data_IF_020203125504
#
_entry.id   IF_020203125504
#
_cell.length_a   1.000
_cell.length_b   1.000
_cell.length_c   1.000
_cell.angle_alpha   90.00
_cell.angle_beta   90.00
_cell.angle_gamma   90.00
#
_symmetry.space_group_name_H-M   'P 1'
#
loop_
_entity.id
_entity.type
_entity.pdbx_description
1 polymer ?
#
# COMPACT_ATOMS: atom_id res chain seq x y z
N UNK A 1 12.64 3.74 1.27
CA UNK A 1 11.32 2.88 1.22
C UNK A 1 10.68 3.36 -0.22
N UNK A 2 10.25 1.98 -0.62
CA UNK A 2 9.69 2.41 -2.18
C UNK A 2 8.23 2.33 -1.76
N UNK A 3 7.29 3.27 -2.62
CA UNK A 3 5.92 2.77 -2.33
C UNK A 3 5.31 2.66 -4.00
N UNK A 4 5.51 1.23 -4.11
CA UNK A 4 4.94 0.46 -5.47
C UNK A 4 3.67 0.64 -5.55
N UNK A 5 3.19 0.63 -7.01
CA UNK A 5 1.51 0.83 -7.08
C UNK A 5 1.39 -0.45 -7.99
N UNK A 6 1.97 -1.41 -7.84
CA UNK A 6 1.91 -3.51 -8.42
C UNK A 6 2.83 -3.91 -7.54
N UNK A 7 2.77 -4.65 -6.97
CA UNK A 7 3.35 -5.66 -5.63
C UNK A 7 3.62 -7.23 -7.29
N UNK A 8 5.08 -7.29 -7.61
CA UNK A 8 4.74 -8.87 -7.68
C UNK A 8 4.52 -9.85 -7.31
N UNK A 9 4.18 -10.94 -7.45
CA UNK A 9 3.58 -12.49 -6.50
C UNK A 9 4.91 -12.58 -5.63
N UNK A 10 6.26 -12.35 -6.53
CA UNK A 10 7.45 -12.88 -4.82
C UNK A 10 7.94 -11.43 -4.09
N UNK A 11 7.60 -10.23 -4.34
CA UNK A 11 8.01 -9.21 -3.84
C UNK A 11 8.75 -9.09 -2.10
N UNK A 12 7.38 -9.43 -1.77
CA UNK A 12 7.66 -10.01 0.21
C UNK A 12 9.00 -10.73 0.34
N UNK A 13 8.86 -11.87 -0.71
CA UNK A 13 9.96 -12.93 -0.19
C UNK A 13 11.41 -12.13 -0.75
N UNK A 14 11.31 -11.51 -1.94
CA UNK A 14 12.90 -10.85 -1.91
C UNK A 14 13.22 -9.74 -1.05
N UNK A 15 11.68 -9.03 -0.66
CA UNK A 15 12.42 -8.23 0.39
C UNK A 15 13.05 -8.47 1.52
N UNK A 16 12.78 -9.29 1.91
CA UNK A 16 12.70 -10.61 3.22
C UNK A 16 14.54 -11.42 2.86
N UNK A 17 14.37 -11.76 1.88
CA UNK A 17 16.16 -12.03 1.39
C UNK A 17 17.28 -11.21 0.91
N UNK A 18 16.69 -9.87 0.76
CA UNK A 18 17.46 -8.64 1.32
C UNK A 18 17.13 -7.60 1.97
N UNK A 19 16.51 -8.04 3.11
CA UNK A 19 16.45 -7.45 4.51
C UNK A 19 15.83 -6.04 4.63
N UNK A 20 15.12 -5.82 3.02
CA UNK A 20 14.56 -4.19 2.89
C UNK A 20 13.51 -4.00 3.56
N UNK A 21 13.19 -2.69 3.59
CA UNK A 21 12.03 -2.21 4.79
C UNK A 21 11.18 -1.74 3.60
N UNK A 22 9.75 -1.76 3.73
CA UNK A 22 8.67 -1.31 2.87
C UNK A 22 7.40 -0.86 3.54
N UNK A 23 6.53 0.11 2.37
CA UNK A 23 5.34 0.23 2.61
C UNK A 23 4.92 0.39 1.56
N UNK A 24 3.99 -0.20 1.05
CA UNK A 24 3.28 -0.62 0.14
C UNK A 24 1.69 -0.94 0.04
N UNK A 25 1.26 -0.21 -1.00
CA UNK A 25 -0.12 -0.54 -1.35
C UNK A 25 -0.27 -2.41 -1.86
N UNK A 26 -1.30 -2.90 -1.34
CA UNK A 26 -1.86 -3.80 -2.08
C UNK A 26 -3.10 -3.96 -2.62
N UNK A 27 -3.58 -4.86 -3.51
CA UNK A 27 -4.49 -5.09 -4.46
C UNK A 27 -5.09 -6.59 -4.09
N UNK A 28 -4.22 -7.15 -3.99
CA UNK A 28 -4.16 -8.77 -4.41
C UNK A 28 -4.37 -9.33 -3.00
N UNK A 29 -5.62 -9.86 -2.68
CA UNK A 29 -5.68 -10.22 -1.79
C UNK A 29 -5.05 -11.91 -1.75
N UNK A 30 -4.16 -12.19 0.01
CA UNK A 30 -3.40 -13.19 0.03
C UNK A 30 -3.41 -14.09 0.46
N UNK A 31 -3.16 -15.44 0.86
CA UNK A 31 -3.34 -16.45 1.82
C UNK A 31 -2.42 -16.24 3.07
N UNK A 32 -2.87 -16.45 4.37
CA UNK A 32 -2.79 -16.14 5.95
C UNK A 32 -2.39 -17.61 6.25
N UNK A 33 -1.81 -17.47 7.27
CA UNK A 33 -2.26 -18.89 8.15
C UNK A 33 -3.14 -18.50 9.26
N UNK A 34 -4.31 -19.68 8.52
CA UNK A 34 -5.69 -19.15 9.68
C UNK A 34 -5.21 -19.28 11.14
N UNK A 35 -6.59 -18.38 11.82
CA UNK A 35 -6.17 -18.45 12.95
C UNK A 35 -6.36 -19.39 13.74
N UNK A 36 -6.26 -19.20 15.41
CA UNK A 36 -5.89 -20.81 16.34
C UNK A 36 -7.23 -21.00 16.36
N UNK A 37 -8.42 -20.04 16.26
CA UNK A 37 -9.51 -20.46 16.32
C UNK A 37 -10.46 -20.54 15.45
N UNK A 38 -11.01 -21.74 15.46
CA UNK A 38 -11.61 -22.56 14.32
C UNK A 38 -12.72 -22.03 13.63
N UNK A 39 -12.62 -20.77 12.52
CA UNK A 39 -13.75 -20.12 11.95
C UNK A 39 -14.38 -21.41 11.07
N UNK A 40 -16.02 -21.28 10.62
CA UNK A 40 -16.59 -22.38 10.11
C UNK A 40 -16.39 -21.86 8.77
N UNK A 41 -15.31 -20.94 8.26
CA UNK A 41 -15.50 -20.92 6.78
C UNK A 41 -14.32 -20.03 6.06
N UNK A 42 -13.93 -20.97 4.98
CA UNK A 42 -12.19 -20.47 4.35
C UNK A 42 -11.88 -19.49 3.78
N UNK A 43 -12.79 -18.16 4.38
CA UNK A 43 -12.19 -17.12 3.83
C UNK A 43 -10.93 -16.52 4.95
N UNK A 44 -11.40 -17.24 6.05
CA UNK A 44 -10.61 -17.12 6.79
C UNK A 44 -8.82 -17.15 6.67
N UNK A 45 -8.60 -18.08 5.91
CA UNK A 45 -7.21 -18.02 5.49
C UNK A 45 -6.91 -16.91 3.92
N UNK A 46 -7.57 -15.94 4.29
CA UNK A 46 -6.99 -14.94 3.73
C UNK A 46 -7.05 -13.35 4.20
N UNK A 47 -5.54 -13.33 4.32
CA UNK A 47 -5.04 -11.37 5.01
C UNK A 47 -5.98 -11.09 4.96
N UNK A 48 -7.28 -10.00 4.26
CA UNK A 48 -8.23 -9.27 3.74
C UNK A 48 -9.53 -9.66 4.86
N UNK A 49 -9.32 -10.75 4.72
CA UNK A 49 -10.63 -11.33 5.75
C UNK A 49 -9.99 -11.20 7.29
N UNK A 50 -9.02 -11.66 7.41
CA UNK A 50 -8.20 -10.82 8.75
C UNK A 50 -8.46 -9.62 9.66
N UNK A 51 -7.87 -9.07 8.49
CA UNK A 51 -7.61 -7.82 9.01
C UNK A 51 -9.37 -6.82 8.68
N UNK A 52 -10.13 -7.45 7.90
CA UNK A 52 -11.27 -7.40 8.13
C UNK A 52 -12.10 -7.10 9.22
N UNK A 53 -11.67 -8.72 10.11
CA UNK A 53 -12.41 -8.63 11.58
C UNK A 53 -11.50 -8.04 12.61
N UNK A 54 -10.82 -7.28 12.27
CA UNK A 54 -10.36 -6.34 13.76
C UNK A 54 -11.05 -5.63 13.74
N UNK A 55 -11.50 -4.76 14.73
CA UNK A 55 -12.08 -3.63 15.09
C UNK A 55 -11.42 -2.62 14.36
N UNK A 56 -12.07 -1.11 14.52
CA UNK A 56 -11.56 0.16 14.11
C UNK A 56 -10.54 0.45 15.42
N UNK A 57 -9.31 1.25 14.81
CA UNK A 57 -8.80 1.56 15.70
C UNK A 57 -8.45 2.82 16.29
N UNK A 58 -9.11 3.77 15.29
CA UNK A 58 -9.17 4.91 15.49
C UNK A 58 -9.55 5.85 14.18
N UNK A 59 -9.53 6.95 13.84
CA UNK A 59 -10.00 8.06 12.91
C UNK A 59 -8.53 9.48 12.58
N UNK A 60 -8.30 9.35 11.80
CA UNK A 60 -7.51 10.69 11.42
C UNK A 60 -7.46 10.99 9.65
N UNK A 61 -6.79 12.63 10.03
CA UNK A 61 -6.93 13.52 8.82
C UNK A 61 -5.85 13.01 7.45
N UNK A 62 -5.99 13.17 6.40
CA UNK A 62 -4.84 12.95 5.67
C UNK A 62 -5.21 13.97 4.50
N UNK A 63 -3.73 14.63 4.02
CA UNK A 63 -4.01 15.57 3.04
C UNK A 63 -4.00 14.50 1.55
N UNK A 64 -4.76 14.99 0.52
CA UNK A 64 -4.97 13.96 -0.31
C UNK A 64 -4.08 14.62 -1.66
N UNK A 65 -3.57 15.78 -1.46
CA UNK A 65 -3.00 16.33 -2.75
C UNK A 65 -3.53 17.26 -3.81
N UNK A 66 -4.75 17.48 -3.54
CA UNK A 66 -6.04 18.18 -4.37
C UNK A 66 -4.80 19.88 -4.47
N UNK A 67 -5.16 20.96 -5.32
CA UNK A 67 -5.04 21.73 -5.80
C UNK A 67 -5.22 22.70 -4.90
N UNK A 68 -6.49 22.40 -3.86
CA UNK A 68 -6.90 23.41 -2.72
C UNK A 68 -6.82 22.74 -1.29
N UNK A 69 -5.72 21.72 -0.99
CA UNK A 69 -5.20 20.75 0.25
C UNK A 69 -6.25 19.98 0.68
N UNK A 70 -7.18 19.44 -0.60
CA UNK A 70 -8.34 18.66 -0.11
C UNK A 70 -7.86 17.54 1.00
N UNK A 71 -8.60 17.27 2.14
CA UNK A 71 -8.91 16.47 3.34
C UNK A 71 -9.67 15.57 3.27
N UNK A 72 -9.13 14.11 3.46
CA UNK A 72 -9.95 13.27 4.15
C UNK A 72 -10.04 12.63 5.27
N UNK A 73 -11.22 12.46 5.68
CA UNK A 73 -11.31 11.96 7.31
C UNK A 73 -11.35 10.84 6.88
N UNK A 74 -10.22 9.49 7.73
CA UNK A 74 -9.98 8.08 7.06
C UNK A 74 -10.20 7.52 8.60
N UNK A 75 -10.75 6.32 8.67
CA UNK A 75 -10.93 5.33 9.47
C UNK A 75 -9.71 3.86 9.16
N UNK A 76 -9.26 3.68 10.33
CA UNK A 76 -7.87 2.99 10.79
C UNK A 76 -7.59 1.98 10.95
N UNK A 77 -7.59 0.56 10.87
CA UNK A 77 -7.05 -0.46 11.76
C UNK A 77 -6.12 -1.38 11.02
N UNK A 78 -5.05 -2.02 11.95
CA UNK A 78 -4.10 -2.52 11.36
C UNK A 78 -4.31 -3.91 12.28
N UNK A 79 -3.38 -4.85 11.41
CA UNK A 79 -3.15 -6.34 12.23
C UNK A 79 -2.18 -6.68 11.70
N UNK A 80 -1.36 -7.23 12.57
CA UNK A 80 0.17 -8.41 12.11
C UNK A 80 -0.78 -9.81 11.77
N UNK A 81 -0.55 -10.24 10.85
CA UNK A 81 -1.03 -11.06 10.07
C UNK A 81 0.24 -12.06 9.33
N UNK A 82 0.71 -13.19 9.43
CA UNK A 82 1.27 -14.09 9.15
C UNK A 82 0.67 -14.97 7.66
N UNK A 83 1.38 -13.90 6.55
CA UNK A 83 1.45 -13.72 5.40
C UNK A 83 2.36 -15.14 4.36
N UNK A 84 1.61 -16.29 3.77
CA UNK A 84 1.78 -17.50 3.44
C UNK A 84 2.43 -16.87 1.92
N UNK A 85 3.61 -17.41 1.61
CA UNK A 85 4.55 -17.24 0.26
C UNK A 85 3.38 -17.46 -1.19
N UNK A 86 3.41 -17.03 -2.24
CA UNK A 86 2.74 -17.70 -3.49
C UNK A 86 2.74 -19.17 -3.24
N UNK A 87 1.72 -19.94 -3.91
CA UNK A 87 1.38 -21.43 -3.47
C UNK A 87 3.01 -22.11 -4.60
N UNK A 88 3.07 -21.61 -5.54
CA UNK A 88 4.76 -22.21 -6.09
C UNK A 88 6.04 -22.18 -5.71
N UNK A 89 6.04 -21.77 -4.65
CA UNK A 89 7.31 -20.52 -3.93
C UNK A 89 7.02 -21.55 -2.45
N UNK A 90 6.20 -21.98 -1.56
CA UNK A 90 5.95 -22.55 -0.72
C UNK A 90 7.13 -22.95 0.15
N UNK A 91 7.48 -23.76 -0.84
CA UNK A 91 8.66 -25.08 -0.31
C UNK A 91 10.07 -24.14 -0.11
N UNK A 92 10.42 -22.83 -0.77
CA UNK A 92 11.39 -22.40 -0.79
C UNK A 92 11.36 -21.10 0.42
N UNK A 93 10.71 -20.52 0.47
CA UNK A 93 10.05 -19.17 1.50
C UNK A 93 9.40 -19.71 2.68
N UNK A 94 9.57 -19.38 3.55
CA UNK A 94 8.98 -19.09 5.08
C UNK A 94 8.32 -18.68 5.17
N UNK A 95 6.98 -18.60 5.84
CA UNK A 95 5.69 -17.74 6.15
C UNK A 95 6.43 -16.45 6.34
N UNK A 96 6.08 -15.20 6.30
CA UNK A 96 6.51 -13.82 7.10
C UNK A 96 5.23 -13.44 7.69
N UNK A 97 5.46 -12.79 8.97
CA UNK A 97 4.89 -11.66 9.77
C UNK A 97 4.81 -10.64 8.91
N UNK A 98 4.06 -9.86 8.58
CA UNK A 98 3.42 -8.36 8.06
C UNK A 98 2.58 -8.10 8.44
N UNK A 99 2.65 -6.21 9.12
CA UNK A 99 1.56 -5.92 9.33
C UNK A 99 0.58 -5.30 8.25
N UNK A 100 -0.74 -5.29 7.97
CA UNK A 100 -1.87 -4.60 7.07
C UNK A 100 -2.14 -3.70 7.77
N UNK A 101 -2.38 -2.80 7.42
CA UNK A 101 -2.76 -1.28 7.66
C UNK A 101 -4.11 -1.01 6.56
N UNK A 102 -5.75 -1.24 7.20
CA UNK A 102 -6.09 -0.87 6.20
C UNK A 102 -6.75 0.33 6.58
N UNK A 103 -7.07 0.91 5.76
CA UNK A 103 -7.69 2.68 5.74
C UNK A 103 -8.78 3.06 4.53
N UNK A 104 -9.93 3.61 5.65
CA UNK A 104 -10.94 3.34 4.52
C UNK A 104 -11.89 4.64 5.07
N UNK A 105 -12.43 5.25 3.80
CA UNK A 105 -13.26 6.84 3.76
C UNK A 105 -14.28 6.81 5.09
N UNK A 106 -14.46 7.56 5.98
CA UNK A 106 -15.48 7.81 6.61
C UNK A 106 -16.87 8.51 5.96
N UNK A 107 -16.74 9.72 5.21
CA UNK A 107 -17.95 10.26 4.58
C UNK A 107 -16.80 10.66 3.15
N UNK A 108 -16.98 9.71 2.18
CA UNK A 108 -16.31 10.34 1.03
C UNK A 108 -17.04 10.97 0.36
N UNK A 109 -15.98 12.09 -0.01
CA UNK A 109 -17.32 12.96 -0.84
C UNK A 109 -17.29 12.82 -2.64
N UNK A 110 -18.35 13.24 -2.64
CA UNK A 110 -18.86 13.18 -4.00
C UNK A 110 -18.40 13.39 -5.26
N UNK A 111 -17.65 13.94 -5.27
CA UNK A 111 -16.18 14.76 -6.11
C UNK A 111 -15.23 13.81 -6.38
N UNK A 112 -14.68 12.61 -5.67
CA UNK A 112 -13.88 11.74 -5.94
C UNK A 112 -13.88 10.47 -5.44
N UNK A 113 -13.32 9.04 -5.86
CA UNK A 113 -13.59 8.21 -5.55
C UNK A 113 -13.57 7.92 -4.00
N UNK A 114 -14.22 6.97 -3.43
CA UNK A 114 -13.32 6.54 -1.94
C UNK A 114 -12.02 6.29 -1.75
N UNK A 115 -11.86 6.35 -0.70
CA UNK A 115 -10.14 6.19 -0.33
C UNK A 115 -10.68 5.12 0.28
N UNK A 116 -10.16 3.72 0.07
CA UNK A 116 -10.24 2.31 -0.03
C UNK A 116 -8.33 1.82 0.37
N UNK A 117 -7.77 2.46 0.88
CA UNK A 117 -6.25 1.53 1.40
C UNK A 117 -5.58 0.60 1.63
N UNK A 118 -5.39 -0.18 1.37
CA UNK A 118 -4.89 -1.67 1.98
C UNK A 118 -3.42 -1.71 1.78
N UNK A 119 -2.46 -1.04 2.92
CA UNK A 119 -1.35 -1.23 2.78
C UNK A 119 -0.54 -2.06 3.75
N UNK A 120 0.62 -2.65 3.47
CA UNK A 120 1.48 -3.54 4.08
C UNK A 120 2.19 -3.13 4.24
N UNK A 121 3.47 -3.69 5.17
CA UNK A 121 4.85 -2.83 5.67
C UNK A 121 5.17 -4.68 6.91
N UNK A 122 6.62 -4.72 6.96
CA UNK A 122 7.67 -5.03 7.54
C UNK A 122 8.28 -4.25 8.85
N UNK A 123 7.58 -2.54 8.88
CA UNK A 123 7.75 -1.92 9.98
C UNK A 123 7.47 -2.41 11.39
N UNK A 124 7.76 -1.96 12.38
CA UNK A 124 6.52 -2.07 13.44
C UNK A 124 5.60 -0.69 13.53
N UNK A 125 4.42 -1.27 14.00
CA UNK A 125 2.91 -0.44 14.08
C UNK A 125 2.47 -1.52 14.99
N UNK A 126 2.71 -0.83 16.16
CA UNK A 126 2.25 -1.20 17.85
C UNK A 126 1.34 -0.52 18.13
N UNK A 127 1.23 0.66 17.24
CA UNK A 127 -0.15 1.41 17.93
C UNK A 127 -0.84 2.47 16.72
N UNK A 128 -2.22 2.88 17.45
CA UNK A 128 -2.38 4.05 16.10
C UNK A 128 -1.94 5.33 15.67
N UNK A 129 -0.73 5.55 16.51
CA UNK A 129 0.13 6.78 16.10
C UNK A 129 1.38 6.18 15.12
N UNK A 130 1.86 5.12 15.53
CA UNK A 130 2.19 4.38 14.22
C UNK A 130 1.76 4.05 13.08
N UNK A 131 0.61 3.39 13.08
CA UNK A 131 0.15 3.24 11.66
C UNK A 131 -0.29 4.29 10.65
N UNK A 132 -0.86 5.25 11.51
CA UNK A 132 -0.67 6.91 11.36
C UNK A 132 0.30 7.16 10.41
N UNK A 133 1.44 7.27 10.99
CA UNK A 133 2.64 7.48 10.79
C UNK A 133 2.94 6.93 9.28
N UNK A 134 2.64 5.80 9.19
CA UNK A 134 2.96 5.01 8.18
C UNK A 134 1.66 5.65 7.03
N UNK A 135 1.07 5.79 7.21
CA UNK A 135 -0.86 6.04 6.08
C UNK A 135 -0.08 7.75 6.27
N UNK A 136 0.50 8.35 6.40
CA UNK A 136 1.34 9.85 6.02
C UNK A 136 2.56 9.71 5.65
N UNK A 137 3.44 9.11 5.36
CA UNK A 137 4.14 8.85 4.62
C UNK A 137 3.68 7.77 3.13
N UNK A 138 2.36 7.52 3.22
CA UNK A 138 1.77 6.83 1.91
C UNK A 138 1.16 8.25 1.50
N UNK A 139 0.76 8.64 2.10
CA UNK A 139 -0.39 9.84 1.41
C UNK A 139 0.24 10.51 0.71
N UNK A 140 1.95 11.26 0.94
CA UNK A 140 2.79 12.01 0.36
C UNK A 140 3.34 11.73 -1.15
N UNK A 141 2.83 9.78 -1.26
CA UNK A 141 2.78 9.38 -2.75
C UNK A 141 2.85 10.40 -3.99
N UNK A 142 2.07 11.12 -3.83
CA UNK A 142 1.16 12.21 -5.24
C UNK A 142 2.61 13.34 -5.17
N UNK A 143 3.20 13.40 -3.98
CA UNK A 143 4.41 14.54 -4.55
C UNK A 143 5.59 13.56 -5.32
N UNK A 144 5.57 12.42 -5.27
CA UNK A 144 6.75 11.90 -5.89
C UNK A 144 5.63 11.20 -7.29
N UNK A 145 4.67 11.26 -7.14
CA UNK A 145 4.18 11.24 -9.06
C UNK A 145 4.69 12.50 -9.43
N UNK A 146 4.07 14.12 -9.15
CA UNK A 146 4.43 15.45 -9.50
C UNK A 146 5.97 15.52 -10.02
N UNK A 147 6.86 14.84 -9.21
CA UNK A 147 8.28 14.97 -9.33
C UNK A 147 8.31 14.51 -10.71
N UNK A 148 7.73 13.52 -10.99
CA UNK A 148 8.48 12.38 -12.09
C UNK A 148 7.30 13.33 -13.53
N UNK A 149 5.97 13.50 -12.75
CA UNK A 149 5.58 14.61 -13.85
C UNK A 149 6.75 15.10 -14.35
N UNK A 150 7.09 16.01 -13.86
CA UNK A 150 7.79 17.58 -14.19
C UNK A 150 8.71 17.20 -14.42
N UNK A 151 9.88 16.05 -14.48
CA UNK A 151 10.87 15.47 -14.71
C UNK A 151 10.51 14.76 -16.39
N UNK A 152 9.50 13.85 -16.35
CA UNK A 152 9.07 13.82 -17.95
C UNK A 152 8.65 14.81 -18.82
N UNK A 153 8.21 16.20 -18.09
CA UNK A 153 7.70 16.73 -18.73
C UNK A 153 8.94 17.38 -19.39
N UNK A 154 10.43 17.84 -18.82
CA UNK A 154 11.03 18.06 -18.97
C UNK A 154 12.43 17.84 -19.56
N UNK A 155 12.60 16.01 -19.94
CA UNK A 155 12.72 15.56 -21.02
C UNK A 155 11.96 15.73 -22.23
N UNK A 156 11.23 15.58 -22.15
CA UNK A 156 10.17 15.54 -23.44
C UNK A 156 10.28 17.09 -24.25
N UNK A 157 10.32 17.96 -23.36
CA UNK A 157 11.02 19.16 -24.08
C UNK A 157 12.69 18.87 -24.74
N UNK A 158 13.17 18.78 -24.11
CA UNK A 158 14.52 18.39 -24.89
C UNK A 158 14.57 17.56 -26.30
N UNK A 159 13.44 16.56 -26.11
CA UNK A 159 13.68 16.03 -27.42
C UNK A 159 13.07 16.38 -27.96
N UNK A 160 12.14 17.92 -28.65
CA UNK A 160 11.53 18.26 -29.51
C UNK A 160 12.39 19.48 -30.00
N UNK A 161 13.38 19.96 -28.88
CA UNK A 161 14.49 20.86 -29.73
C UNK A 161 15.64 20.30 -30.69
N UNK A 162 15.87 18.87 -30.37
CA UNK A 162 16.74 18.16 -30.86
C UNK A 162 16.45 17.46 -32.74
N UNK A 163 15.36 17.76 -32.95
CA UNK A 163 14.59 17.64 -34.13
C UNK A 163 15.19 18.25 -35.39
N UNK A 164 16.22 17.47 -36.35
CA UNK A 164 17.16 18.82 -37.28
C UNK A 164 15.68 19.23 -38.25
N UNK A 165 15.49 20.47 -38.68
CA UNK A 165 14.52 20.79 -39.48
C UNK A 165 14.42 19.59 -40.69
N UNK A 166 13.62 19.41 -41.44
CA UNK A 166 12.93 17.78 -42.12
C UNK A 166 13.15 19.10 -43.46
N UNK A 167 13.97 18.70 -44.13
CA UNK A 167 14.58 19.26 -45.56
C UNK A 167 16.30 19.43 -45.96
N UNK A 168 16.55 18.42 -46.54
CA UNK A 168 17.58 18.39 -47.82
C UNK A 168 17.09 16.95 -48.63
#
# INVERSE_FOLDING_TARGET
MAIAKAISTNFFCLAQVLGARFLVRVQTNRLAEPPSSPSPTNAAHRVFAQVAAVPWSGRHRVATGGQDGETAFLQIKFASVKTLPPIGKQKRYALQTLIYIYVLDVDPPSNRDPIDWKLVTNLPVDDLAAAVEKLDWYALRWKVEMFHKIMNLVAVQRTRDCRPPSGW
#
